data_IF_819206470147
#
_entry.id   IF_819206470147
#
_cell.length_a   1.000
_cell.length_b   1.000
_cell.length_c   1.000
_cell.angle_alpha   90.00
_cell.angle_beta   90.00
_cell.angle_gamma   90.00
#
_symmetry.space_group_name_H-M   'P 1'
#
loop_
_entity.id
_entity.type
_entity.pdbx_description
1 polymer ?
#
# COMPACT_ATOMS: atom_id res chain seq x y z
N UNK A 1 18.85 -7.78 -5.43
CA UNK A 1 18.14 -7.98 -3.90
C UNK A 1 18.46 -9.20 -3.41
N UNK A 2 18.77 -9.10 -2.27
CA UNK A 2 18.94 -10.46 -1.56
C UNK A 2 18.25 -10.74 -0.38
N UNK A 3 17.19 -11.30 -0.63
CA UNK A 3 15.87 -11.18 1.17
C UNK A 3 16.62 -12.15 2.13
N UNK A 4 17.24 -11.51 2.92
CA UNK A 4 18.03 -12.42 4.32
C UNK A 4 17.08 -11.45 5.83
N UNK A 5 17.15 -12.97 6.53
CA UNK A 5 16.70 -12.26 8.20
C UNK A 5 16.50 -11.16 8.86
N UNK A 6 18.31 -10.55 8.21
CA UNK A 6 18.81 -9.38 8.68
C UNK A 6 18.50 -8.08 7.87
N UNK A 7 17.72 -8.18 6.86
CA UNK A 7 16.88 -7.13 6.08
C UNK A 7 16.35 -6.03 7.25
N UNK A 8 16.50 -4.91 6.68
CA UNK A 8 15.32 -4.07 7.81
C UNK A 8 14.14 -4.13 6.95
N UNK A 9 13.68 -4.70 5.58
CA UNK A 9 12.43 -5.20 5.01
C UNK A 9 11.38 -6.38 5.88
N UNK A 10 12.59 -7.38 6.52
CA UNK A 10 11.88 -8.22 7.26
C UNK A 10 11.97 -7.84 8.63
N UNK A 11 12.30 -6.59 9.35
CA UNK A 11 12.30 -6.49 10.53
C UNK A 11 11.04 -5.37 10.39
N UNK A 12 10.56 -4.88 9.52
CA UNK A 12 9.57 -3.83 9.41
C UNK A 12 8.45 -4.67 9.71
N UNK A 13 7.39 -3.52 10.80
CA UNK A 13 6.07 -4.09 11.37
C UNK A 13 5.02 -4.29 10.30
N UNK A 14 4.24 -4.77 10.57
CA UNK A 14 3.22 -5.56 9.45
C UNK A 14 1.87 -4.44 9.67
N UNK A 15 1.63 -3.83 9.09
CA UNK A 15 0.21 -2.55 8.68
C UNK A 15 -0.79 -3.46 8.28
N UNK A 16 -1.95 -4.10 8.73
CA UNK A 16 -3.02 -4.61 8.33
C UNK A 16 -4.03 -3.44 7.93
N UNK A 17 -4.05 -3.14 6.65
CA UNK A 17 -4.85 -2.52 5.81
C UNK A 17 -6.18 -3.20 5.37
N UNK A 18 -6.32 -4.24 5.38
CA UNK A 18 -7.37 -5.24 4.54
C UNK A 18 -8.33 -4.96 4.98
N UNK A 19 -8.63 -5.08 7.00
CA UNK A 19 -10.25 -5.15 7.65
C UNK A 19 -10.77 -3.71 6.90
N UNK A 20 -10.50 -2.48 6.78
CA UNK A 20 -10.70 -1.47 6.76
C UNK A 20 -11.16 -1.23 5.32
N UNK A 21 -10.75 -1.67 4.06
CA UNK A 21 -10.87 -2.13 2.64
C UNK A 21 -11.56 -3.35 1.99
N UNK A 22 -11.55 -4.21 2.66
CA UNK A 22 -12.52 -5.39 2.90
C UNK A 22 -13.78 -5.29 1.63
N UNK A 23 -14.62 -4.68 1.75
CA UNK A 23 -15.70 -4.41 0.97
C UNK A 23 -15.37 -3.93 -0.08
N UNK A 24 -14.52 -2.53 -0.56
CA UNK A 24 -13.90 -2.60 -1.53
C UNK A 24 -13.37 -3.37 -2.37
N UNK A 25 -12.31 -3.75 -1.22
CA UNK A 25 -11.41 -4.85 -2.09
C UNK A 25 -12.27 -6.41 -2.85
N UNK A 26 -13.50 -6.85 -2.25
CA UNK A 26 -14.10 -7.68 -2.53
C UNK A 26 -13.30 -8.99 -2.34
N UNK A 27 -13.48 -9.71 -2.82
CA UNK A 27 -12.68 -11.18 -2.86
C UNK A 27 -11.73 -11.79 -3.14
N UNK A 28 -10.88 -10.37 -4.19
CA UNK A 28 -9.84 -10.73 -4.83
C UNK A 28 -8.72 -9.77 -4.82
N UNK A 29 -9.23 -8.77 -4.18
CA UNK A 29 -8.22 -7.69 -3.94
C UNK A 29 -7.53 -7.99 -2.55
N UNK A 30 -6.20 -7.77 -2.16
CA UNK A 30 -5.69 -7.69 -0.82
C UNK A 30 -4.57 -6.42 -0.56
N UNK A 31 -4.50 -5.85 0.43
CA UNK A 31 -3.50 -4.88 0.66
C UNK A 31 -3.20 -4.73 2.18
N UNK A 32 -1.97 -4.31 2.12
CA UNK A 32 -1.13 -4.49 3.54
C UNK A 32 0.13 -3.34 3.82
N UNK A 33 0.45 -2.93 4.55
CA UNK A 33 1.30 -1.79 5.01
C UNK A 33 2.49 -2.79 5.49
N UNK A 34 4.05 -2.07 5.16
CA UNK A 34 4.81 -2.33 6.22
C UNK A 34 5.89 -1.45 6.41
N UNK A 35 6.72 -0.53 7.37
CA UNK A 35 6.80 0.43 7.86
C UNK A 35 8.00 -0.30 8.76
N UNK A 36 8.85 0.56 8.91
CA UNK A 36 10.24 0.81 9.59
C UNK A 36 11.15 2.43 9.50
N UNK A 37 11.44 2.96 10.92
CA UNK A 37 11.97 4.12 10.79
C UNK A 37 11.75 5.05 9.84
N UNK A 38 10.11 5.47 9.88
CA UNK A 38 10.12 6.34 8.64
C UNK A 38 10.20 6.36 7.27
N UNK A 39 10.22 4.73 6.59
CA UNK A 39 10.15 4.51 5.87
C UNK A 39 8.83 3.35 5.74
N UNK A 40 8.41 3.32 4.60
CA UNK A 40 7.12 2.62 4.16
C UNK A 40 6.74 1.84 2.90
N UNK A 41 6.37 0.68 3.18
CA UNK A 41 5.97 0.09 1.64
C UNK A 41 4.26 0.10 1.72
N UNK A 42 3.76 0.17 0.90
CA UNK A 42 2.28 0.09 0.61
C UNK A 42 2.03 -1.16 -0.51
N UNK A 43 1.40 -2.43 -0.29
CA UNK A 43 1.58 -3.41 -0.89
C UNK A 43 0.12 -3.80 -1.55
N UNK A 44 -0.26 -4.17 -2.80
CA UNK A 44 -1.80 -4.20 -2.97
C UNK A 44 -1.10 -5.60 -4.24
N UNK A 45 -2.27 -6.53 -4.16
CA UNK A 45 -2.50 -7.23 -5.21
C UNK A 45 -4.03 -7.25 -5.80
N UNK A 46 -3.98 -7.99 -7.09
CA UNK A 46 -5.63 -8.36 -7.46
C UNK A 46 -5.06 -9.85 -7.87
N UNK A 47 -6.18 -10.77 -7.14
CA UNK A 47 -5.79 -12.29 -7.85
C UNK A 47 -6.83 -12.74 -8.80
N UNK A 48 -7.70 -11.84 -9.41
CA UNK A 48 -8.77 -11.88 -10.48
C UNK A 48 -7.83 -12.48 -11.68
N UNK A 49 -7.89 -13.37 -12.53
CA UNK A 49 -7.57 -13.48 -13.50
C UNK A 49 -7.76 -13.31 -14.77
N UNK A 50 -9.28 -12.25 -14.69
CA UNK A 50 -9.67 -11.84 -15.70
C UNK A 50 -10.17 -10.48 -15.81
N UNK A 51 -10.72 -9.73 -14.30
CA UNK A 51 -10.99 -8.94 -13.92
C UNK A 51 -9.96 -7.92 -13.26
N UNK A 52 -9.76 -6.38 -13.88
CA UNK A 52 -8.94 -5.70 -13.05
C UNK A 52 -9.59 -5.36 -11.69
N UNK A 53 -9.11 -4.85 -11.12
CA UNK A 53 -9.64 -4.24 -9.72
C UNK A 53 -8.98 -2.17 -9.49
N UNK A 54 -10.24 -1.60 -9.35
CA UNK A 54 -9.94 -0.16 -9.55
C UNK A 54 -10.63 0.09 -7.77
N UNK A 55 -9.87 0.35 -6.83
CA UNK A 55 -10.07 0.62 -5.63
C UNK A 55 -9.55 1.62 -4.86
N UNK A 56 -10.37 2.60 -3.72
CA UNK A 56 -9.70 3.66 -3.54
C UNK A 56 -9.62 3.15 -1.91
N UNK A 57 -8.01 2.89 -1.41
CA UNK A 57 -8.13 2.41 0.14
C UNK A 57 -7.66 3.64 0.80
N UNK A 58 -8.27 3.72 1.92
CA UNK A 58 -8.04 4.32 2.96
C UNK A 58 -7.58 3.97 3.60
N UNK A 59 -6.55 4.70 4.54
CA UNK A 59 -5.25 4.64 5.56
C UNK A 59 -5.68 5.62 6.61
N UNK A 60 -5.82 4.13 7.87
CA UNK A 60 -6.52 5.39 9.03
C UNK A 60 -5.40 6.01 9.71
N UNK A 61 -6.38 6.61 10.89
CA UNK A 61 -5.05 7.40 11.34
C UNK A 61 -3.80 6.98 12.27
N UNK A 62 -4.21 5.62 12.82
CA UNK A 62 -3.27 4.84 12.97
C UNK A 62 -2.19 4.26 12.31
N UNK A 63 -2.20 3.94 10.64
CA UNK A 63 -1.25 3.83 9.72
C UNK A 63 -0.59 5.06 9.95
N UNK A 64 -1.38 6.20 9.54
CA UNK A 64 -0.56 7.18 9.01
C UNK A 64 0.12 7.93 9.87
N UNK A 65 -0.55 7.91 11.33
CA UNK A 65 0.63 8.00 12.59
C UNK A 65 2.34 7.10 11.92
N UNK A 66 1.91 5.83 12.12
CA UNK A 66 2.93 4.78 11.97
C UNK A 66 3.78 5.40 10.90
N UNK A 67 3.45 5.42 9.72
CA UNK A 67 4.31 5.64 9.02
C UNK A 67 4.57 7.51 8.80
N UNK A 68 4.96 8.06 10.16
CA UNK A 68 4.64 9.37 10.23
C UNK A 68 4.23 10.38 8.79
N UNK A 69 3.65 10.12 8.56
CA UNK A 69 2.85 10.99 7.62
C UNK A 69 2.03 12.04 7.94
N UNK A 70 1.97 13.85 7.42
CA UNK A 70 1.42 14.57 8.12
C UNK A 70 -0.02 14.71 6.99
N UNK A 71 -0.88 15.69 7.03
CA UNK A 71 -1.38 16.31 6.21
C UNK A 71 -1.07 16.68 4.67
N UNK A 72 -1.04 16.09 3.74
CA UNK A 72 -0.18 16.33 2.47
C UNK A 72 -0.84 15.52 1.40
N UNK A 73 0.31 15.65 0.11
CA UNK A 73 0.62 14.98 -1.23
C UNK A 73 1.56 14.03 -0.61
N UNK A 74 1.46 12.62 -0.81
CA UNK A 74 3.27 11.81 -0.75
C UNK A 74 2.82 10.84 -2.29
N UNK A 75 3.47 11.21 -3.23
CA UNK A 75 3.82 10.29 -4.15
C UNK A 75 4.47 9.25 -3.76
N UNK A 76 4.26 7.93 -4.60
CA UNK A 76 4.70 6.61 -4.47
C UNK A 76 4.73 5.80 -5.80
N UNK A 77 5.99 5.72 -6.17
CA UNK A 77 6.45 4.49 -7.41
C UNK A 77 6.47 3.17 -6.78
N UNK A 78 6.31 2.86 -7.81
CA UNK A 78 5.85 1.28 -8.08
C UNK A 78 7.26 0.63 -8.34
N UNK A 79 7.67 -0.35 -7.47
CA UNK A 79 9.41 -0.78 -7.61
C UNK A 79 8.76 -2.70 -7.95
N UNK A 80 8.50 -2.96 -8.59
CA UNK A 80 8.75 -4.29 -9.07
C UNK A 80 8.63 -4.51 -10.12
N UNK A 81 7.50 -3.77 -11.10
CA UNK A 81 7.24 -4.13 -12.75
C UNK A 81 7.81 -2.90 -13.19
N UNK A 82 6.55 -1.74 -13.07
CA UNK A 82 6.21 -0.80 -14.28
C UNK A 82 6.29 0.34 -14.23
N UNK A 83 7.12 1.07 -12.96
CA UNK A 83 7.09 2.31 -12.55
C UNK A 83 6.05 3.59 -12.58
N UNK A 84 4.88 2.60 -12.21
CA UNK A 84 3.43 3.41 -12.12
C UNK A 84 4.29 4.32 -10.75
N UNK A 85 3.46 5.10 -10.87
CA UNK A 85 3.10 6.13 -9.93
C UNK A 85 1.55 6.70 -9.30
N UNK A 86 1.64 6.41 -7.67
CA UNK A 86 0.65 6.91 -7.25
C UNK A 86 0.43 7.79 -6.32
N UNK A 87 -0.61 8.79 -5.72
CA UNK A 87 -0.19 9.79 -4.42
C UNK A 87 -1.63 9.39 -3.08
N UNK A 88 -0.50 8.93 -2.28
CA UNK A 88 -1.40 9.38 -1.08
C UNK A 88 -1.54 11.08 -0.52
N UNK A 89 -3.26 11.25 -1.02
CA UNK A 89 -3.40 12.01 0.34
C UNK A 89 -3.80 11.86 1.53
N UNK A 90 -2.95 12.86 2.31
CA UNK A 90 -3.74 12.65 3.90
C UNK A 90 -4.44 14.18 3.93
N UNK A 91 -5.55 13.69 4.77
CA UNK A 91 -6.13 14.72 5.50
C UNK A 91 -6.55 14.89 6.36
N UNK A 92 -6.97 15.52 7.62
CA UNK A 92 -7.26 15.42 9.59
C UNK A 92 -6.38 13.99 9.52
N UNK A 93 -5.53 13.59 9.15
CA UNK A 93 -5.03 12.18 9.62
C UNK A 93 -5.30 11.03 8.59
N UNK A 94 -6.25 11.34 8.01
CA UNK A 94 -6.81 10.20 7.57
C UNK A 94 -6.25 9.80 6.31
N UNK A 95 -6.14 8.69 5.46
CA UNK A 95 -4.88 8.69 4.06
C UNK A 95 -6.24 8.01 3.21
N UNK A 96 -5.89 8.72 1.84
CA UNK A 96 -6.55 7.97 0.76
C UNK A 96 -5.71 8.12 -0.35
N UNK A 97 -5.74 6.97 -1.24
CA UNK A 97 -5.03 6.31 -2.16
C UNK A 97 -5.98 5.51 -3.25
N UNK A 98 -6.13 5.90 -4.67
CA UNK A 98 -6.53 5.17 -5.68
C UNK A 98 -5.27 4.52 -6.01
N UNK A 99 -6.15 3.20 -6.38
CA UNK A 99 -5.16 1.98 -7.30
C UNK A 99 -5.73 1.55 -8.58
N UNK A 100 -5.13 1.13 -9.35
CA UNK A 100 -5.83 0.14 -10.51
C UNK A 100 -4.89 -0.91 -10.56
N UNK A 101 -5.60 -2.01 -10.65
CA UNK A 101 -4.48 -2.60 -10.18
C UNK A 101 -4.93 -4.61 -11.69
N UNK A 102 -4.47 -3.98 -12.76
CA UNK A 102 -4.90 -5.21 -13.76
C UNK A 102 -5.02 -6.58 -13.16
N UNK A 103 -5.46 -7.51 -13.87
CA UNK A 103 -5.55 -9.18 -13.82
C UNK A 103 -4.00 -9.48 -13.25
N UNK A 104 -3.98 -10.21 -12.42
CA UNK A 104 -3.21 -10.63 -11.30
C UNK A 104 -2.03 -10.01 -11.37
N UNK A 105 -2.29 -8.36 -11.13
CA UNK A 105 -1.42 -7.53 -10.70
C UNK A 105 -0.61 -7.41 -9.61
N UNK A 106 0.64 -7.68 -9.00
CA UNK A 106 1.10 -7.23 -7.53
C UNK A 106 2.06 -6.08 -7.51
N UNK A 107 1.77 -4.97 -6.76
CA UNK A 107 2.49 -3.96 -6.84
C UNK A 107 3.19 -3.93 -5.36
N UNK A 108 4.57 -3.13 -5.00
CA UNK A 108 4.47 -2.45 -3.85
C UNK A 108 5.29 -1.00 -4.54
N UNK A 109 4.60 -0.23 -3.40
CA UNK A 109 4.80 1.43 -3.82
C UNK A 109 5.46 1.80 -2.52
N UNK A 110 6.38 2.88 -2.54
CA UNK A 110 7.23 3.22 -1.94
C UNK A 110 7.36 4.75 -2.24
N UNK A 111 8.39 5.65 -1.31
CA UNK A 111 8.42 7.26 -1.36
C UNK A 111 9.71 6.98 -2.19
#
# INVERSE_FOLDING_TARGET
MQFSLTHPAIAAKFDDIYPNNAEALGRHGYVFGRHDAGEFVLVAANFNEHEPLDVTIKLTEETITAWGLADGEYPLYERIESGKAITIHVAHGVGVVSLNLPPLASYAFTQ
#
